data_IF_407941078858
#
_entry.id   IF_407941078858
#
_cell.length_a   1.000
_cell.length_b   1.000
_cell.length_c   1.000
_cell.angle_alpha   90.00
_cell.angle_beta   90.00
_cell.angle_gamma   90.00
#
_symmetry.space_group_name_H-M   'P 1'
#
loop_
_entity.id
_entity.type
_entity.pdbx_description
1 polymer ?
#
# COMPACT_ATOMS: atom_id res chain seq x y z
N UNK A 1 -2.40 30.84 -63.24
CA UNK A 1 -3.60 29.73 -62.36
C UNK A 1 -3.17 28.74 -61.96
N UNK A 2 -2.83 28.64 -60.66
CA UNK A 2 -2.74 27.24 -59.83
C UNK A 2 -3.24 26.17 -60.26
N UNK A 3 -2.12 25.22 -59.89
CA UNK A 3 -3.17 23.79 -60.49
C UNK A 3 -3.58 23.69 -59.23
N UNK A 4 -4.99 22.90 -59.04
CA UNK A 4 -5.60 22.42 -58.06
C UNK A 4 -5.13 21.05 -58.09
N UNK A 5 -5.02 20.54 -56.37
CA UNK A 5 -4.49 18.88 -56.50
C UNK A 5 -5.83 18.33 -56.58
N UNK A 6 -5.61 16.63 -56.73
CA UNK A 6 -6.37 15.47 -56.41
C UNK A 6 -7.46 15.68 -55.29
N UNK A 7 -8.70 15.50 -55.36
CA UNK A 7 -9.38 15.44 -54.55
C UNK A 7 -9.77 14.16 -54.04
N UNK A 8 -10.06 14.20 -52.63
CA UNK A 8 -10.28 12.63 -51.93
C UNK A 8 -10.98 12.54 -52.62
N UNK A 9 -11.03 10.45 -53.31
CA UNK A 9 -11.14 9.72 -54.38
C UNK A 9 -12.22 8.78 -53.57
N UNK A 10 -13.65 9.04 -54.06
CA UNK A 10 -15.13 8.21 -53.58
C UNK A 10 -15.17 8.52 -52.40
N UNK A 11 -16.06 7.45 -52.40
CA UNK A 11 -16.60 7.18 -50.82
C UNK A 11 -15.86 6.08 -50.07
N UNK A 12 -15.36 6.33 -48.34
CA UNK A 12 -14.65 5.86 -47.67
C UNK A 12 -15.08 4.06 -47.07
N UNK A 13 -16.91 4.14 -47.66
CA UNK A 13 -17.62 3.01 -47.34
C UNK A 13 -17.45 2.01 -48.68
N UNK A 14 -17.66 2.55 -49.27
CA UNK A 14 -17.12 1.50 -50.69
C UNK A 14 -15.71 1.70 -51.74
N UNK A 15 -15.18 1.00 -51.05
CA UNK A 15 -13.60 1.18 -52.04
C UNK A 15 -13.26 0.25 -53.14
N UNK A 16 -14.74 0.50 -54.08
CA UNK A 16 -14.05 -0.19 -55.08
C UNK A 16 -14.35 0.77 -56.66
N UNK A 17 -13.53 1.47 -56.23
CA UNK A 17 -13.42 2.65 -57.03
C UNK A 17 -11.78 2.64 -57.58
N UNK A 18 -11.70 3.06 -58.65
CA UNK A 18 -10.11 2.94 -59.82
C UNK A 18 -9.77 3.78 -59.78
N UNK A 19 -8.29 4.62 -59.38
CA UNK A 19 -7.65 5.81 -59.71
C UNK A 19 -7.91 6.96 -60.73
N UNK A 20 -8.90 7.76 -60.78
CA UNK A 20 -8.54 8.45 -61.80
C UNK A 20 -7.12 9.20 -62.35
N UNK A 21 -6.97 8.82 -63.42
CA UNK A 21 -5.97 9.45 -64.44
C UNK A 21 -5.86 11.30 -64.74
N UNK A 22 -4.93 11.92 -65.47
CA UNK A 22 -4.82 12.67 -65.71
C UNK A 22 -4.20 12.75 -67.14
N UNK A 23 -5.07 13.51 -68.19
CA UNK A 23 -4.35 13.43 -69.35
C UNK A 23 -4.60 14.90 -70.65
N UNK A 24 -3.85 14.90 -71.54
CA UNK A 24 -4.91 15.95 -72.73
C UNK A 24 -4.43 15.37 -73.56
N UNK A 25 -4.87 15.26 -74.24
CA UNK A 25 -5.24 14.50 -75.88
C UNK A 25 -4.17 15.28 -77.13
N UNK A 26 -4.12 16.50 -76.43
CA UNK A 26 -3.23 17.46 -77.24
C UNK A 26 -1.68 17.24 -77.07
N UNK A 27 -1.32 17.17 -75.75
CA UNK A 27 0.23 16.70 -75.04
C UNK A 27 0.81 15.56 -75.43
N UNK A 28 -0.14 14.50 -75.53
CA UNK A 28 0.78 12.90 -75.38
C UNK A 28 1.34 12.54 -74.13
N UNK A 29 1.40 13.20 -73.11
CA UNK A 29 1.56 12.98 -71.54
C UNK A 29 0.13 12.59 -70.60
N UNK A 30 0.32 11.51 -70.42
CA UNK A 30 -0.74 10.98 -69.61
C UNK A 30 -0.20 10.00 -67.87
N UNK A 31 -0.84 10.51 -66.95
CA UNK A 31 -0.53 9.94 -66.13
C UNK A 31 -1.86 8.69 -65.44
N UNK A 32 -1.40 7.79 -65.72
CA UNK A 32 -2.32 7.24 -64.97
C UNK A 32 -2.65 6.55 -63.48
N UNK A 33 -4.12 6.69 -63.04
CA UNK A 33 -4.39 6.42 -62.24
C UNK A 33 -4.12 5.13 -61.29
N UNK A 34 -4.15 4.93 -60.06
CA UNK A 34 -4.04 3.39 -59.45
C UNK A 34 -5.24 2.38 -60.00
N UNK A 35 -4.67 1.10 -59.73
CA UNK A 35 -5.94 0.34 -59.78
C UNK A 35 -6.89 -0.07 -58.68
N UNK A 36 -7.35 -1.34 -59.17
CA UNK A 36 -7.99 -2.16 -57.97
C UNK A 36 -7.36 -3.45 -57.27
N UNK A 37 -6.87 -3.39 -56.24
CA UNK A 37 -5.87 -4.80 -55.62
C UNK A 37 -7.40 -5.43 -54.75
N UNK A 38 -7.48 -6.49 -54.99
CA UNK A 38 -8.69 -7.27 -53.89
C UNK A 38 -8.24 -8.28 -53.99
N UNK A 39 -7.93 -8.73 -52.30
CA UNK A 39 -7.43 -10.20 -52.23
C UNK A 39 -8.62 -10.62 -50.54
N UNK A 40 -9.07 -12.30 -51.34
CA UNK A 40 -9.72 -12.41 -50.79
C UNK A 40 -11.34 -11.91 -50.99
N UNK A 41 -12.15 -12.59 -50.48
CA UNK A 41 -13.80 -12.19 -50.33
C UNK A 41 -14.66 -12.58 -49.27
N UNK A 42 -15.69 -12.23 -49.31
CA UNK A 42 -16.80 -12.18 -47.95
C UNK A 42 -16.69 -13.43 -47.34
N UNK A 43 -17.14 -14.64 -48.63
CA UNK A 43 -17.29 -16.01 -48.56
C UNK A 43 -16.14 -16.89 -47.85
N UNK A 44 -14.58 -16.53 -48.44
CA UNK A 44 -13.80 -17.28 -48.61
C UNK A 44 -12.61 -16.03 -47.83
N UNK A 45 -12.58 -15.68 -46.76
CA UNK A 45 -11.31 -14.74 -46.13
C UNK A 45 -10.14 -15.60 -46.32
N UNK A 46 -9.09 -14.61 -46.31
CA UNK A 46 -7.67 -15.47 -45.95
C UNK A 46 -7.52 -15.47 -44.69
N UNK A 47 -7.23 -16.81 -44.01
CA UNK A 47 -6.97 -16.83 -42.92
C UNK A 47 -5.28 -15.91 -42.46
N UNK A 48 -4.49 -16.06 -43.10
CA UNK A 48 -3.52 -14.89 -42.61
C UNK A 48 -2.93 -14.21 -43.86
N UNK A 49 -2.54 -12.81 -43.95
CA UNK A 49 -1.91 -12.24 -44.97
C UNK A 49 -0.10 -11.41 -44.54
N UNK A 50 1.05 -12.49 -45.12
CA UNK A 50 2.25 -11.72 -44.35
C UNK A 50 2.59 -10.90 -45.85
N UNK A 51 3.08 -10.19 -45.46
CA UNK A 51 3.61 -8.93 -46.89
C UNK A 51 5.14 -8.67 -46.26
N UNK A 52 6.50 -9.36 -46.65
CA UNK A 52 7.97 -9.01 -47.06
C UNK A 52 7.91 -8.43 -47.92
N UNK A 53 7.88 -7.20 -48.55
CA UNK A 53 7.92 -6.53 -49.17
C UNK A 53 7.03 -5.08 -49.73
N UNK A 54 6.82 -5.25 -50.90
CA UNK A 54 5.60 -3.71 -51.21
C UNK A 54 4.57 -4.44 -51.64
N UNK A 55 3.12 -3.75 -51.60
CA UNK A 55 1.90 -3.80 -51.68
C UNK A 55 1.68 -2.70 -52.07
N UNK A 56 1.40 -1.95 -53.52
CA UNK A 56 0.76 -0.69 -53.77
C UNK A 56 -0.09 -0.68 -54.95
N UNK A 57 -0.86 0.39 -54.61
CA UNK A 57 -1.82 0.60 -55.52
C UNK A 57 -1.72 2.66 -56.07
N UNK A 58 -0.26 3.01 -56.18
CA UNK A 58 -0.20 4.15 -56.17
C UNK A 58 -0.19 4.60 -57.67
N UNK A 59 -0.34 6.09 -57.31
CA UNK A 59 -1.20 6.81 -58.71
C UNK A 59 0.55 6.88 -59.80
N UNK A 60 0.26 7.39 -60.38
CA UNK A 60 1.80 7.37 -61.80
C UNK A 60 1.89 8.69 -61.31
N UNK A 61 3.19 8.72 -61.14
CA UNK A 61 3.65 10.41 -60.83
C UNK A 61 4.12 10.54 -62.60
N UNK A 62 4.15 12.13 -63.06
CA UNK A 62 4.22 11.88 -64.24
C UNK A 62 6.02 12.14 -64.14
N UNK A 63 6.72 11.32 -65.30
CA UNK A 63 8.29 10.84 -65.18
C UNK A 63 9.04 12.49 -65.30
N UNK A 64 9.87 12.42 -64.98
CA UNK A 64 11.00 13.66 -65.20
C UNK A 64 11.60 13.35 -66.81
N UNK A 65 11.08 13.53 -67.39
CA UNK A 65 11.15 13.55 -68.92
C UNK A 65 11.90 15.30 -68.97
N UNK A 66 13.51 14.69 -68.92
CA UNK A 66 14.15 16.04 -69.39
C UNK A 66 14.00 15.98 -70.69
N UNK A 67 12.87 16.71 -70.98
CA UNK A 67 12.97 17.12 -72.60
C UNK A 67 12.98 18.59 -72.68
N UNK A 68 14.35 18.87 -73.58
CA UNK A 68 14.22 20.43 -73.76
C UNK A 68 13.23 20.44 -74.98
N UNK A 69 12.33 20.84 -74.39
CA UNK A 69 11.23 22.43 -74.80
C UNK A 69 11.16 23.80 -73.98
N UNK A 70 12.04 24.46 -75.57
CA UNK A 70 12.34 25.86 -75.70
C UNK A 70 10.92 25.78 -76.42
N UNK A 71 9.77 26.08 -75.31
CA UNK A 71 8.29 26.43 -75.57
C UNK A 71 7.56 26.50 -74.69
N UNK A 72 6.51 27.85 -74.93
CA UNK A 72 5.82 28.71 -74.21
C UNK A 72 4.73 27.63 -73.45
N UNK A 73 4.80 26.40 -73.22
CA UNK A 73 3.54 25.65 -72.29
C UNK A 73 3.67 26.02 -70.88
N UNK A 74 2.32 27.03 -70.31
CA UNK A 74 2.94 27.32 -68.82
C UNK A 74 1.74 26.11 -68.06
N UNK A 75 1.58 24.64 -68.48
CA UNK A 75 0.47 23.88 -67.56
C UNK A 75 0.91 22.31 -68.10
N UNK A 76 1.66 21.62 -66.73
CA UNK A 76 2.47 21.04 -66.41
C UNK A 76 1.35 19.88 -66.01
N UNK A 77 1.65 18.42 -66.04
CA UNK A 77 0.35 17.40 -65.76
C UNK A 77 0.26 17.14 -64.08
N UNK A 78 -0.58 16.98 -64.04
CA UNK A 78 -1.03 16.29 -62.94
C UNK A 78 -0.65 14.67 -62.26
N UNK A 79 -0.20 14.94 -61.29
CA UNK A 79 -0.51 13.53 -60.47
C UNK A 79 -1.39 12.12 -60.89
N UNK A 80 -0.96 10.93 -61.07
CA UNK A 80 -2.18 10.51 -61.16
C UNK A 80 -3.15 9.81 -60.03
N UNK A 81 -4.00 9.67 -59.41
CA UNK A 81 -4.65 9.37 -58.06
C UNK A 81 -4.20 8.25 -57.59
N UNK A 82 -4.01 7.68 -56.38
CA UNK A 82 -3.96 6.53 -55.41
C UNK A 82 -4.99 5.33 -55.84
N UNK A 83 -5.32 4.48 -56.26
CA UNK A 83 -6.07 3.49 -56.30
C UNK A 83 -7.04 3.20 -55.24
N UNK A 84 -7.45 1.67 -55.19
CA UNK A 84 -7.86 0.69 -53.61
C UNK A 84 -7.58 -0.36 -53.50
N UNK A 85 -6.89 -0.46 -52.38
CA UNK A 85 -6.59 -1.98 -51.84
C UNK A 85 -7.63 -2.19 -50.91
N UNK A 86 -8.03 -3.87 -50.78
CA UNK A 86 -9.30 -4.34 -50.41
C UNK A 86 -8.87 -5.81 -49.78
N UNK A 87 -9.07 -5.92 -48.56
CA UNK A 87 -8.33 -7.34 -47.81
C UNK A 87 -9.42 -7.85 -47.01
N UNK A 88 -9.66 -8.38 -47.42
CA UNK A 88 -10.85 -9.71 -47.02
C UNK A 88 -10.38 -10.96 -46.27
N UNK A 89 -9.52 -10.61 -44.48
CA UNK A 89 -8.72 -11.34 -43.82
C UNK A 89 -9.72 -11.79 -42.44
N UNK A 90 -8.60 -12.90 -41.80
CA UNK A 90 -8.66 -13.15 -40.53
C UNK A 90 -7.53 -12.38 -39.24
N UNK A 91 -6.36 -12.44 -40.40
CA UNK A 91 -5.00 -11.97 -39.94
C UNK A 91 -4.12 -11.13 -40.57
N UNK A 92 -3.40 -10.08 -40.36
CA UNK A 92 -2.31 -9.70 -41.32
C UNK A 92 -0.91 -9.41 -40.41
N UNK A 93 0.10 -9.60 -41.06
CA UNK A 93 1.21 -9.19 -40.97
C UNK A 93 2.31 -8.44 -41.82
N UNK A 94 2.21 -7.31 -41.23
CA UNK A 94 3.15 -6.19 -42.42
C UNK A 94 4.72 -6.36 -41.18
N UNK A 95 5.69 -6.65 -42.14
CA UNK A 95 7.02 -6.44 -42.18
C UNK A 95 7.85 -5.39 -41.84
N UNK A 96 8.67 -5.16 -40.60
CA UNK A 96 9.54 -4.34 -40.72
C UNK A 96 10.13 -3.81 -42.62
N UNK A 97 10.45 -2.92 -43.11
CA UNK A 97 10.59 -3.17 -44.36
C UNK A 97 9.87 -2.86 -45.22
N UNK A 98 8.78 -3.48 -44.73
CA UNK A 98 7.65 -4.08 -45.62
C UNK A 98 6.91 -2.60 -46.02
N UNK A 99 6.26 -2.59 -47.13
CA UNK A 99 4.85 -1.50 -47.61
C UNK A 99 4.02 -1.44 -48.17
N UNK A 100 2.87 -0.51 -47.73
CA UNK A 100 1.65 -1.14 -48.10
C UNK A 100 0.96 0.59 -48.71
N UNK A 101 0.86 0.60 -49.57
CA UNK A 101 0.07 1.84 -50.64
C UNK A 101 -0.76 2.02 -50.69
N UNK A 102 -1.36 2.99 -50.77
CA UNK A 102 -2.38 3.61 -51.95
C UNK A 102 -1.91 5.06 -52.16
N UNK A 103 -1.28 5.65 -52.59
CA UNK A 103 -0.47 6.84 -52.74
C UNK A 103 -1.20 7.81 -53.85
N UNK A 104 -1.15 9.32 -53.90
CA UNK A 104 -1.44 9.76 -54.96
C UNK A 104 -0.04 10.10 -56.09
N UNK A 105 0.52 10.00 -57.16
CA UNK A 105 1.39 10.39 -57.50
C UNK A 105 1.84 11.92 -57.91
N UNK A 106 3.03 12.65 -58.26
CA UNK A 106 3.56 13.65 -58.29
C UNK A 106 3.32 14.13 -59.19
N UNK A 107 3.06 15.95 -59.44
CA UNK A 107 2.86 16.77 -60.15
C UNK A 107 3.89 16.69 -60.89
N UNK A 108 3.57 17.08 -62.27
CA UNK A 108 4.68 16.93 -63.18
C UNK A 108 5.81 18.01 -63.02
N UNK A 109 7.22 17.91 -63.68
CA UNK A 109 8.32 19.45 -63.53
C UNK A 109 7.89 21.01 -64.13
N UNK A 110 6.62 20.53 -64.86
CA UNK A 110 6.40 22.23 -65.35
C UNK A 110 4.88 22.74 -64.45
N UNK A 111 4.59 22.41 -63.51
CA UNK A 111 3.50 22.72 -62.91
C UNK A 111 2.27 21.94 -62.95
N UNK A 112 1.98 21.22 -61.84
CA UNK A 112 0.98 20.27 -61.75
C UNK A 112 0.44 20.26 -60.26
N UNK A 113 -0.60 19.83 -59.90
CA UNK A 113 -1.45 19.76 -58.85
C UNK A 113 -0.94 17.89 -58.48
N UNK A 114 -1.06 17.68 -57.35
CA UNK A 114 -0.47 15.98 -57.07
C UNK A 114 -2.18 15.23 -57.17
N UNK A 115 -1.65 14.23 -57.43
CA UNK A 115 -2.74 13.09 -57.59
C UNK A 115 -3.25 13.25 -55.98
N UNK A 116 -4.22 12.19 -55.92
CA UNK A 116 -5.24 12.34 -54.63
C UNK A 116 -5.02 10.95 -53.99
N UNK A 117 -4.56 11.04 -52.64
CA UNK A 117 -4.46 9.21 -52.08
C UNK A 117 -5.79 8.22 -52.62
N UNK A 118 -5.58 7.26 -51.91
CA UNK A 118 -6.21 6.31 -52.58
C UNK A 118 -7.03 5.78 -51.97
N UNK A 119 -7.16 4.27 -51.35
CA UNK A 119 -7.70 3.89 -50.55
C UNK A 119 -7.52 2.12 -49.50
N UNK A 120 -7.35 1.97 -48.39
CA UNK A 120 -7.04 0.56 -48.39
C UNK A 120 -8.24 0.56 -47.19
N UNK A 121 -8.76 -0.84 -47.47
CA UNK A 121 -9.77 -1.23 -46.64
C UNK A 121 -9.82 -2.71 -46.21
N UNK A 122 -9.50 -2.73 -45.05
CA UNK A 122 -9.59 -4.33 -44.30
C UNK A 122 -10.94 -4.57 -43.41
N UNK A 123 -11.30 -5.41 -44.39
CA UNK A 123 -12.63 -6.31 -44.04
C UNK A 123 -11.99 -7.85 -43.01
N UNK A 124 -12.28 -7.40 -41.72
CA UNK A 124 -11.79 -8.42 -40.95
C UNK A 124 -13.26 -9.74 -40.96
N UNK A 125 -12.58 -10.74 -40.95
CA UNK A 125 -13.42 -11.93 -40.38
C UNK A 125 -13.52 -12.40 -39.10
N UNK A 126 -14.16 -13.41 -38.62
CA UNK A 126 -14.37 -14.02 -37.37
C UNK A 126 -13.37 -13.60 -36.20
N UNK A 127 -13.47 -12.20 -35.71
CA UNK A 127 -12.90 -11.84 -35.00
C UNK A 127 -13.70 -11.67 -33.54
N UNK A 128 -12.28 -12.93 -32.75
CA UNK A 128 -12.76 -13.45 -31.47
C UNK A 128 -12.65 -12.66 -30.84
N UNK A 129 -13.71 -13.26 -29.48
CA UNK A 129 -13.87 -11.57 -29.03
C UNK A 129 -13.18 -11.89 -27.17
N UNK A 130 -13.43 -11.00 -26.33
CA UNK A 130 -13.29 -11.98 -24.76
C UNK A 130 -11.59 -13.01 -24.34
N UNK A 131 -12.10 -13.89 -24.11
CA UNK A 131 -10.97 -14.88 -23.40
C UNK A 131 -9.90 -15.27 -24.46
N UNK A 132 -10.77 -15.84 -25.55
CA UNK A 132 -10.52 -16.14 -27.38
C UNK A 132 -9.40 -14.71 -27.75
N UNK A 133 -9.69 -13.53 -27.76
CA UNK A 133 -9.02 -12.12 -28.60
C UNK A 133 -7.54 -13.04 -28.83
N UNK A 134 -7.28 -12.54 -30.19
CA UNK A 134 -5.68 -12.50 -30.82
C UNK A 134 -5.79 -11.75 -31.67
N UNK A 135 -4.37 -10.95 -31.40
CA UNK A 135 -4.21 -9.90 -31.99
C UNK A 135 -4.28 -9.87 -33.88
N UNK A 136 -5.54 -9.40 -34.23
CA UNK A 136 -5.59 -9.32 -35.79
C UNK A 136 -4.41 -9.15 -36.67
N UNK A 137 -3.83 -7.93 -36.26
CA UNK A 137 -2.76 -7.34 -37.07
C UNK A 137 -2.05 -6.74 -36.41
N UNK A 138 -0.32 -6.96 -36.95
CA UNK A 138 0.82 -6.34 -36.93
C UNK A 138 1.09 -5.94 -37.70
N UNK A 139 1.31 -4.23 -37.75
CA UNK A 139 2.04 -3.58 -38.56
C UNK A 139 3.10 -2.98 -37.81
N UNK A 140 4.28 -3.45 -38.68
CA UNK A 140 5.64 -3.12 -38.11
C UNK A 140 6.22 -2.52 -39.28
N UNK A 141 5.84 -2.72 -40.68
CA UNK A 141 6.27 -2.11 -42.37
C UNK A 141 5.65 -0.35 -42.18
N UNK A 142 5.53 0.19 -43.05
CA UNK A 142 4.62 0.90 -43.71
C UNK A 142 3.37 1.10 -44.02
N UNK A 143 2.21 2.13 -43.73
CA UNK A 143 1.08 1.76 -44.42
C UNK A 143 0.90 3.36 -44.53
N UNK A 144 0.57 3.73 -45.96
CA UNK A 144 0.58 5.03 -46.57
C UNK A 144 -0.76 4.98 -47.50
N UNK A 145 -1.79 6.08 -47.29
CA UNK A 145 -2.59 6.21 -48.35
C UNK A 145 -3.15 8.17 -48.15
N UNK A 146 -1.84 8.72 -48.75
CA UNK A 146 -1.25 10.09 -48.56
C UNK A 146 -1.74 11.03 -50.07
N UNK A 147 -1.62 12.06 -50.38
CA UNK A 147 -2.00 12.57 -51.41
C UNK A 147 -0.55 12.66 -51.94
N UNK A 148 -0.80 13.31 -53.61
CA UNK A 148 0.38 13.12 -53.84
C UNK A 148 1.42 14.74 -53.87
N UNK A 149 2.28 15.02 -53.84
CA UNK A 149 2.94 16.59 -53.99
C UNK A 149 2.71 17.18 -55.62
N UNK A 150 2.38 18.71 -55.27
CA UNK A 150 2.04 19.29 -56.46
C UNK A 150 3.76 19.64 -56.68
N UNK A 151 3.83 19.90 -57.90
CA UNK A 151 5.02 20.80 -58.14
C UNK A 151 4.75 22.02 -58.73
N UNK A 152 5.87 23.04 -59.11
CA UNK A 152 6.12 24.87 -59.24
C UNK A 152 4.34 25.88 -59.34
N UNK A 153 3.82 25.51 -57.51
CA UNK A 153 3.33 26.14 -57.33
C UNK A 153 1.40 25.29 -57.85
N UNK A 154 2.06 24.13 -57.89
CA UNK A 154 0.97 23.43 -58.35
C UNK A 154 0.28 22.91 -56.36
N UNK A 155 -1.24 22.85 -56.27
CA UNK A 155 -1.65 22.07 -54.65
C UNK A 155 -1.17 20.66 -54.58
N UNK A 156 -1.13 20.08 -53.13
CA UNK A 156 -0.69 18.88 -52.65
C UNK A 156 -2.33 18.11 -53.19
N UNK A 157 -2.40 16.98 -53.54
CA UNK A 157 -3.49 15.95 -53.62
C UNK A 157 -4.21 15.92 -52.23
N UNK A 158 -5.55 15.93 -51.79
CA UNK A 158 -5.95 15.51 -50.88
C UNK A 158 -5.32 13.85 -50.00
N UNK A 159 -5.33 13.69 -48.97
CA UNK A 159 -5.07 12.46 -48.24
C UNK A 159 -6.77 11.40 -48.43
N UNK A 160 -6.22 10.28 -48.84
CA UNK A 160 -7.00 9.43 -48.65
C UNK A 160 -7.63 8.42 -47.78
N UNK A 161 -7.76 7.39 -47.37
CA UNK A 161 -8.09 6.32 -46.45
C UNK A 161 -8.28 5.01 -45.88
N UNK A 162 -7.63 4.93 -44.72
CA UNK A 162 -7.62 3.56 -44.26
C UNK A 162 -8.64 3.58 -43.35
N UNK A 163 -9.74 2.56 -43.98
CA UNK A 163 -10.83 2.32 -42.84
C UNK A 163 -10.68 0.82 -42.83
N UNK A 164 -11.68 -0.09 -41.65
CA UNK A 164 -12.03 -0.93 -40.94
C UNK A 164 -13.01 -1.51 -40.79
N UNK A 165 -13.12 -2.91 -41.22
CA UNK A 165 -14.87 -3.15 -40.27
C UNK A 165 -14.91 -2.49 -39.00
N UNK A 166 -16.45 -2.64 -38.67
CA UNK A 166 -16.57 -2.23 -37.59
C UNK A 166 -16.07 -3.19 -36.68
N UNK A 167 -15.56 -2.72 -35.56
CA UNK A 167 -14.89 -3.39 -34.35
C UNK A 167 -16.15 -4.13 -33.20
N UNK A 168 -16.20 -5.51 -33.13
CA UNK A 168 -17.28 -5.79 -31.86
C UNK A 168 -17.02 -4.98 -30.43
N UNK A 169 -17.77 -5.54 -29.09
CA UNK A 169 -17.47 -4.51 -27.99
C UNK A 169 -15.73 -5.00 -27.47
N UNK A 170 -15.55 -3.89 -26.79
CA UNK A 170 -14.37 -4.07 -25.97
C UNK A 170 -13.36 -3.83 -26.87
N UNK A 171 -13.22 -3.76 -28.31
CA UNK A 171 -12.17 -3.61 -28.88
C UNK A 171 -12.54 -2.30 -29.87
N UNK A 172 -11.41 -1.06 -30.49
CA UNK A 172 -11.60 -0.40 -31.54
C UNK A 172 -10.91 -0.02 -32.47
N UNK A 173 -10.79 1.00 -33.49
CA UNK A 173 -9.54 1.50 -34.41
C UNK A 173 -9.78 0.54 -35.35
N UNK A 174 -9.09 0.66 -36.57
CA UNK A 174 -9.01 -0.13 -37.71
C UNK A 174 -8.66 -1.79 -37.73
N UNK A 175 -7.95 -1.25 -36.54
CA UNK A 175 -7.15 -3.15 -36.79
C UNK A 175 -8.10 -3.78 -35.43
N UNK A 176 -9.16 -3.23 -34.92
CA UNK A 176 -9.64 -3.76 -33.47
C UNK A 176 -9.03 -4.10 -32.55
N UNK A 177 -8.28 -3.20 -31.88
CA UNK A 177 -7.19 -3.07 -30.83
C UNK A 177 -8.15 -3.08 -29.74
N UNK A 178 -7.72 -3.61 -28.67
CA UNK A 178 -7.87 -3.44 -27.16
C UNK A 178 -8.16 -2.35 -26.66
N UNK A 179 -9.62 -2.15 -26.19
CA UNK A 179 -9.52 -0.63 -25.39
C UNK A 179 -9.11 -0.66 -24.25
N UNK A 180 -8.13 0.47 -24.27
CA UNK A 180 -7.21 0.84 -23.35
C UNK A 180 -7.75 0.60 -21.61
N UNK A 181 -6.61 0.01 -20.98
CA UNK A 181 -7.14 -0.18 -19.52
C UNK A 181 -7.96 0.83 -18.62
N UNK A 182 -8.85 0.63 -17.53
CA UNK A 182 -9.48 1.64 -16.81
C UNK A 182 -10.61 2.05 -18.32
N UNK A 183 -11.40 1.78 -19.42
CA UNK A 183 -12.11 2.17 -20.27
C UNK A 183 -12.73 0.82 -20.59
N UNK A 184 -14.18 0.90 -20.71
CA UNK A 184 -15.03 0.02 -21.42
C UNK A 184 -15.94 0.32 -22.67
N UNK A 185 -16.31 -0.65 -23.55
CA UNK A 185 -16.98 -0.70 -24.32
C UNK A 185 -18.17 -1.53 -24.89
N UNK A 186 -19.44 -1.42 -24.49
CA UNK A 186 -20.49 -2.15 -24.83
C UNK A 186 -21.22 -2.25 -26.08
N UNK A 187 -20.78 -1.23 -27.49
CA UNK A 187 -21.49 -0.99 -28.73
C UNK A 187 -20.39 -1.17 -29.52
N UNK A 188 -20.86 -1.69 -30.83
CA UNK A 188 -20.33 -2.33 -31.95
C UNK A 188 -19.62 -0.92 -32.62
N UNK A 189 -18.21 -0.78 -33.05
CA UNK A 189 -17.64 0.22 -33.83
C UNK A 189 -16.45 0.38 -33.40
N UNK A 190 -15.92 1.10 -34.74
CA UNK A 190 -14.32 1.48 -34.94
C UNK A 190 -14.12 2.48 -33.98
N UNK A 191 -14.87 3.18 -33.70
CA UNK A 191 -14.23 4.86 -33.27
C UNK A 191 -13.69 4.94 -31.72
N UNK A 192 -12.49 5.15 -31.78
CA UNK A 192 -11.51 5.48 -29.79
C UNK A 192 -12.77 6.34 -29.22
N UNK A 193 -13.67 7.20 -29.50
CA UNK A 193 -14.74 8.08 -28.42
C UNK A 193 -15.42 6.84 -28.05
N UNK A 194 -15.46 5.78 -28.78
CA UNK A 194 -16.84 4.56 -28.05
C UNK A 194 -16.09 3.75 -26.77
N UNK A 195 -14.77 4.01 -26.43
CA UNK A 195 -13.95 3.59 -24.83
C UNK A 195 -14.11 4.42 -24.29
N UNK A 196 -15.45 4.22 -23.59
CA UNK A 196 -15.63 5.17 -22.44
C UNK A 196 -14.77 4.81 -21.19
N UNK A 197 -14.39 5.66 -20.18
CA UNK A 197 -13.72 5.39 -18.92
C UNK A 197 -14.68 4.67 -17.75
N UNK A 198 -14.32 3.92 -17.06
CA UNK A 198 -14.65 3.11 -16.06
C UNK A 198 -15.00 4.28 -14.54
N UNK A 199 -15.85 4.09 -13.96
CA UNK A 199 -16.35 4.52 -12.90
C UNK A 199 -15.24 4.81 -11.83
N UNK A 200 -14.40 5.73 -11.50
CA UNK A 200 -13.40 5.54 -10.16
C UNK A 200 -14.52 5.38 -8.85
N UNK A 201 -15.39 6.13 -8.87
CA UNK A 201 -16.22 5.60 -7.28
C UNK A 201 -16.74 4.52 -7.00
N UNK A 202 -16.49 3.40 -7.87
CA UNK A 202 -16.50 1.84 -8.30
C UNK A 202 -15.01 1.08 -7.71
N UNK A 203 -13.94 2.24 -7.77
CA UNK A 203 -12.32 1.89 -7.63
C UNK A 203 -12.13 1.75 -6.25
N UNK A 204 -11.60 0.72 -5.06
CA UNK A 204 -11.14 1.34 -3.84
C UNK A 204 -10.01 2.10 -4.39
N UNK A 205 -9.44 2.43 -2.95
CA UNK A 205 -8.06 3.96 -2.91
C UNK A 205 -7.01 3.11 -3.15
N UNK A 206 -7.05 1.84 -3.21
CA UNK A 206 -5.85 0.85 -2.69
C UNK A 206 -5.51 -0.37 -3.90
N UNK A 207 -6.45 0.07 -5.53
CA UNK A 207 -6.84 -0.58 -6.34
C UNK A 207 -6.69 -0.12 -7.74
N UNK A 208 -5.74 -1.09 -8.66
CA UNK A 208 -5.69 -0.29 -9.93
C UNK A 208 -6.59 -1.65 -11.14
N UNK A 209 -6.86 -0.83 -11.92
CA UNK A 209 -7.74 -1.60 -13.42
C UNK A 209 -6.79 -2.74 -13.57
N UNK A 210 -7.21 -3.86 -14.22
CA UNK A 210 -6.23 -4.93 -14.58
C UNK A 210 -6.88 -4.78 -16.30
N UNK A 211 -5.59 -5.16 -16.80
CA UNK A 211 -5.61 -5.79 -18.34
C UNK A 211 -6.54 -6.65 -18.51
N UNK A 212 -7.39 -6.66 -19.19
CA UNK A 212 -8.36 -8.20 -19.82
C UNK A 212 -8.47 -7.95 -20.98
N UNK A 213 -7.63 -9.19 -21.68
CA UNK A 213 -7.89 -9.64 -22.94
C UNK A 213 -9.24 -9.48 -23.56
N UNK A 214 -8.96 -9.06 -24.78
CA UNK A 214 -10.46 -8.54 -25.19
C UNK A 214 -11.19 -7.21 -24.98
N UNK A 215 -10.59 -6.83 -24.09
CA UNK A 215 -10.90 -5.65 -23.81
C UNK A 215 -12.29 -5.47 -23.03
N UNK A 216 -12.42 -4.38 -21.62
CA UNK A 216 -13.82 -4.76 -21.18
C UNK A 216 -15.12 -4.19 -22.16
N UNK A 217 -15.79 -5.14 -21.81
CA UNK A 217 -17.47 -5.17 -22.51
C UNK A 217 -18.15 -4.22 -21.43
N UNK A 218 -18.66 -4.15 -20.08
CA UNK A 218 -19.39 -4.10 -19.43
C UNK A 218 -18.84 -2.62 -18.30
N UNK A 219 -19.89 -1.45 -17.79
CA UNK A 219 -19.12 -0.51 -16.92
C UNK A 219 -18.64 -0.78 -15.81
N UNK A 220 -18.58 -2.53 -15.33
CA UNK A 220 -18.00 -2.42 -14.45
C UNK A 220 -16.88 -3.56 -14.34
N UNK A 221 -15.61 -2.45 -14.45
CA UNK A 221 -14.31 -2.65 -14.50
C UNK A 221 -13.87 -3.38 -13.72
N UNK A 222 -12.97 -4.99 -14.28
CA UNK A 222 -12.30 -5.10 -13.08
C UNK A 222 -11.01 -4.79 -12.87
N UNK A 223 -10.97 -4.63 -11.40
CA UNK A 223 -9.42 -4.14 -10.62
C UNK A 223 -8.65 -5.31 -10.10
N UNK A 224 -7.59 -4.95 -9.71
CA UNK A 224 -7.26 -5.86 -8.00
C UNK A 224 -6.02 -4.72 -6.77
N UNK A 225 -6.26 -5.33 -6.56
CA UNK A 225 -5.51 -4.72 -5.26
C UNK A 225 -3.99 -4.49 -5.64
N UNK A 226 -3.39 -3.48 -5.71
CA UNK A 226 -1.89 -2.81 -5.59
C UNK A 226 -0.58 -3.91 -5.09
N UNK A 227 -1.28 -4.75 -4.16
CA UNK A 227 -0.56 -5.25 -3.21
C UNK A 227 -0.59 -6.48 -3.23
N UNK A 228 -0.11 -7.93 -2.85
CA UNK A 228 -0.93 -9.01 -2.02
C UNK A 228 -1.21 -8.70 -0.77
N UNK A 229 -0.69 -8.09 -0.10
CA UNK A 229 -1.15 -7.64 1.19
C UNK A 229 -2.55 -7.38 1.12
N UNK A 230 -3.13 -6.55 0.69
CA UNK A 230 -4.52 -5.91 0.63
C UNK A 230 -5.81 -7.05 0.09
N UNK A 231 -6.73 -7.57 0.84
CA UNK A 231 -7.72 -8.70 0.17
C UNK A 231 -8.76 -7.46 -0.23
N UNK A 232 -9.21 -8.53 -1.06
CA UNK A 232 -10.46 -7.98 -2.04
C UNK A 232 -11.70 -7.90 -1.53
N UNK A 233 -13.04 -7.62 -1.14
CA UNK A 233 -12.63 -6.60 -2.47
C UNK A 233 -12.45 -5.18 -2.12
N UNK A 234 -12.18 -4.57 -0.89
CA UNK A 234 -12.12 -3.22 -0.89
C UNK A 234 -10.50 -2.94 -0.77
N UNK A 235 -9.56 -3.99 -0.77
CA UNK A 235 -8.29 -3.76 -0.65
C UNK A 235 -8.09 -3.12 1.13
N UNK A 236 -8.80 -3.66 2.04
CA UNK A 236 -8.32 -3.47 3.38
C UNK A 236 -7.02 -4.04 3.95
N UNK A 237 -6.19 -3.59 4.88
CA UNK A 237 -5.69 -4.66 5.46
C UNK A 237 -6.07 -5.50 6.61
N UNK A 238 -5.76 -6.55 6.72
CA UNK A 238 -5.82 -7.48 7.90
C UNK A 238 -6.76 -6.86 8.97
N UNK A 239 -5.78 -5.72 9.38
CA UNK A 239 -6.21 -5.19 10.70
C UNK A 239 -7.75 -3.95 10.31
N UNK A 240 -7.56 -3.39 9.22
CA UNK A 240 -8.76 -2.82 8.65
C UNK A 240 -10.02 -3.41 8.43
N UNK A 241 -10.05 -5.13 7.64
CA UNK A 241 -11.17 -5.42 7.79
C UNK A 241 -11.69 -6.25 9.05
N UNK A 242 -10.58 -6.07 10.17
CA UNK A 242 -11.30 -6.39 11.68
C UNK A 242 -12.06 -5.45 11.94
N UNK A 243 -11.37 -3.92 12.21
CA UNK A 243 -11.69 -2.45 12.32
C UNK A 243 -13.24 -2.67 11.65
N UNK A 244 -13.85 -3.03 10.73
CA UNK A 244 -14.46 -2.73 9.66
C UNK A 244 -15.81 -3.62 9.60
N UNK A 245 -15.43 -5.26 10.07
CA UNK A 245 -16.48 -6.09 10.70
C UNK A 245 -16.87 -5.63 12.38
N UNK A 246 -16.09 -5.36 12.40
CA UNK A 246 -16.76 -4.49 13.82
C UNK A 246 -17.83 -3.09 13.63
N UNK A 247 -18.12 -2.66 11.92
CA UNK A 247 -18.63 -1.43 11.61
C UNK A 247 -18.08 -0.22 11.83
N UNK A 248 -16.78 -0.33 11.61
CA UNK A 248 -15.84 0.67 11.85
C UNK A 248 -15.14 1.07 13.03
N UNK A 249 -14.40 2.26 12.37
CA UNK A 249 -13.43 2.58 13.77
C UNK A 249 -14.10 3.12 15.02
N UNK A 250 -15.28 3.74 14.92
CA UNK A 250 -15.69 3.92 16.21
C UNK A 250 -16.41 3.04 16.46
N UNK A 251 -17.02 2.14 16.32
CA UNK A 251 -17.68 0.75 16.88
C UNK A 251 -16.38 -0.12 17.26
N UNK A 252 -15.20 -0.07 16.94
CA UNK A 252 -14.19 -1.20 17.08
C UNK A 252 -13.85 -0.43 18.55
N UNK A 253 -13.40 1.23 18.69
CA UNK A 253 -13.08 1.92 19.75
C UNK A 253 -13.72 2.01 20.97
N UNK A 254 -15.23 1.76 20.73
CA UNK A 254 -15.75 1.49 21.74
C UNK A 254 -16.10 0.14 22.28
N UNK A 255 -15.97 -0.34 21.48
CA UNK A 255 -15.77 -2.54 21.87
C UNK A 255 -14.44 -2.77 22.87
N UNK A 256 -13.56 -2.02 22.15
CA UNK A 256 -11.89 -1.98 23.17
C UNK A 256 -12.00 -1.14 24.02
N UNK A 257 -12.66 -0.27 24.29
CA UNK A 257 -12.86 0.90 25.72
C UNK A 257 -13.27 -0.07 26.50
N UNK A 258 -14.34 -1.00 25.96
CA UNK A 258 -15.46 -1.74 26.71
C UNK A 258 -14.65 -3.26 27.58
N UNK A 259 -13.98 -3.48 26.71
CA UNK A 259 -12.62 -4.56 26.87
C UNK A 259 -11.93 -4.43 27.79
N UNK A 260 -11.47 -2.89 27.85
CA UNK A 260 -10.01 -2.78 28.77
C UNK A 260 -10.92 -2.61 29.90
N UNK A 261 -12.12 -2.20 30.06
CA UNK A 261 -13.24 -1.97 31.36
C UNK A 261 -13.37 -3.13 32.03
N UNK A 262 -13.37 -3.84 31.49
CA UNK A 262 -14.00 -5.40 31.89
C UNK A 262 -12.54 -6.32 32.42
N UNK A 263 -11.22 -5.85 31.37
CA UNK A 263 -10.29 -6.58 31.99
C UNK A 263 -9.80 -5.77 33.64
N UNK A 264 -9.57 -4.46 33.12
CA UNK A 264 -9.35 -4.17 34.21
C UNK A 264 -10.08 -4.53 35.77
N UNK A 265 -11.18 -4.57 35.80
CA UNK A 265 -12.76 -4.85 36.52
C UNK A 265 -12.19 -6.36 37.16
N UNK A 266 -11.62 -7.65 36.02
CA UNK A 266 -11.27 -8.44 36.26
C UNK A 266 -10.17 -8.62 36.92
N UNK A 267 -9.15 -7.80 36.96
CA UNK A 267 -7.88 -7.83 37.30
C UNK A 267 -8.29 -7.09 39.09
N UNK A 268 -9.30 -6.44 39.05
CA UNK A 268 -9.40 -5.75 40.50
C UNK A 268 -10.22 -6.43 41.28
N UNK A 269 -11.12 -7.57 40.76
CA UNK A 269 -11.41 -8.52 41.75
C UNK A 269 -10.68 -9.83 41.78
N UNK A 270 -9.81 -10.33 40.70
CA UNK A 270 -8.70 -10.86 41.39
C UNK A 270 -7.87 -10.60 42.52
N UNK A 271 -7.66 -9.11 42.12
CA UNK A 271 -6.63 -8.77 43.80
C UNK A 271 -7.57 -8.37 44.70
N UNK A 272 -8.69 -8.42 45.15
CA UNK A 272 -9.09 -8.70 46.23
C UNK A 272 -9.42 -10.01 46.63
N UNK A 273 -9.55 -10.95 45.87
CA UNK A 273 -10.10 -12.11 45.89
C UNK A 273 -8.70 -13.03 46.52
N UNK A 274 -7.55 -12.38 46.17
CA UNK A 274 -6.51 -12.92 46.73
C UNK A 274 -5.59 -11.99 47.98
N UNK A 275 -6.20 -11.22 48.11
CA UNK A 275 -6.04 -10.39 49.48
C UNK A 275 -7.17 -10.45 50.62
N UNK A 276 -7.87 -11.05 49.85
CA UNK A 276 -9.20 -11.76 50.88
C UNK A 276 -8.35 -13.43 51.58
N UNK A 277 -7.94 -13.85 50.42
CA UNK A 277 -7.37 -15.24 50.78
C UNK A 277 -6.11 -15.17 51.71
N UNK A 278 -5.35 -13.24 51.96
CA UNK A 278 -4.16 -13.77 52.89
C UNK A 278 -4.97 -13.00 54.50
N UNK A 279 -5.92 -12.78 54.34
CA UNK A 279 -6.91 -12.24 55.42
C UNK A 279 -7.60 -13.38 55.90
N UNK A 280 -8.17 -14.48 55.25
CA UNK A 280 -8.76 -15.40 55.67
C UNK A 280 -7.66 -16.33 56.42
N UNK A 281 -6.32 -16.61 56.47
CA UNK A 281 -5.41 -17.15 56.45
C UNK A 281 -5.18 -16.89 58.17
N UNK A 282 -5.27 -15.69 58.46
CA UNK A 282 -4.89 -14.68 59.55
C UNK A 282 -6.16 -15.24 60.38
N UNK A 283 -7.73 -15.34 59.92
CA UNK A 283 -8.64 -15.14 60.72
C UNK A 283 -8.76 -16.35 61.33
N UNK A 284 -8.32 -17.29 60.51
CA UNK A 284 -8.67 -18.60 60.92
C UNK A 284 -7.74 -19.29 62.62
N UNK A 285 -6.83 -18.48 62.18
CA UNK A 285 -6.09 -18.48 63.75
C UNK A 285 -6.44 -17.90 64.90
N UNK A 286 -7.44 -17.05 64.85
CA UNK A 286 -7.97 -16.47 66.29
C UNK A 286 -9.52 -16.08 66.25
N UNK A 287 -10.22 -17.17 66.53
CA UNK A 287 -11.44 -16.75 66.81
C UNK A 287 -11.81 -18.50 67.33
N UNK A 288 -11.27 -18.39 68.76
CA UNK A 288 -12.46 -18.66 70.01
C UNK A 288 -11.90 -17.73 70.86
N UNK A 289 -13.09 -16.65 70.75
CA UNK A 289 -14.17 -16.03 72.47
C UNK A 289 -14.58 -15.07 71.85
N UNK A 290 -16.05 -14.92 72.07
CA UNK A 290 -17.37 -14.16 72.04
C UNK A 290 -17.19 -13.28 73.78
N UNK A 291 -16.65 -11.92 73.43
CA UNK A 291 -18.10 -11.53 73.76
C UNK A 291 -17.86 -9.88 73.58
N UNK A 292 -19.05 -9.75 73.24
CA UNK A 292 -20.41 -8.08 73.67
C UNK A 292 -19.36 -7.16 73.50
N UNK A 293 -19.30 -5.99 72.46
CA UNK A 293 -20.32 -4.99 72.53
C UNK A 293 -20.16 -3.71 71.84
N UNK A 294 -21.49 -3.99 70.62
CA UNK A 294 -21.92 -2.54 69.96
C UNK A 294 -20.85 -1.01 69.37
N UNK A 295 -20.54 -0.90 68.29
CA UNK A 295 -20.83 -0.21 67.34
C UNK A 295 -19.67 1.36 67.42
N UNK A 296 -19.92 2.15 66.50
CA UNK A 296 -18.68 2.97 65.86
C UNK A 296 -18.31 3.64 65.85
N UNK A 297 -17.15 4.48 65.89
CA UNK A 297 -16.54 5.84 65.63
C UNK A 297 -15.16 5.88 64.77
N UNK A 298 -15.19 7.11 63.75
CA UNK A 298 -14.58 7.26 62.70
C UNK A 298 -13.06 7.19 63.07
N UNK A 299 -11.75 6.70 62.19
CA UNK A 299 -10.68 7.20 62.04
C UNK A 299 -9.80 8.32 62.65
N UNK A 300 -9.14 8.15 63.56
CA UNK A 300 -7.81 9.01 64.09
C UNK A 300 -7.95 8.95 65.60
N UNK A 301 -6.01 8.46 65.63
CA UNK A 301 -5.65 8.64 67.00
C UNK A 301 -5.58 7.38 68.02
N UNK A 302 -4.98 6.20 67.65
CA UNK A 302 -4.58 5.01 68.43
C UNK A 302 -3.69 4.24 67.78
N UNK A 303 -2.78 3.84 67.62
CA UNK A 303 -1.29 3.45 68.73
C UNK A 303 -1.92 3.07 70.10
N UNK A 304 -2.51 1.70 70.16
CA UNK A 304 -3.01 1.42 71.36
C UNK A 304 -3.48 -0.51 70.55
N UNK A 305 -3.27 -1.17 71.65
CA UNK A 305 -2.24 -1.59 72.70
C UNK A 305 -1.31 -3.19 72.47
N UNK A 306 -0.07 -3.17 72.15
CA UNK A 306 0.34 -4.58 72.72
C UNK A 306 0.81 -4.59 74.23
N UNK A 307 -0.28 -4.28 75.63
CA UNK A 307 -0.02 -4.31 76.80
C UNK A 307 -0.34 -5.92 76.95
N UNK A 308 0.41 -7.02 76.91
CA UNK A 308 0.37 -7.85 77.04
C UNK A 308 1.77 -8.73 77.23
N UNK A 309 2.61 -8.03 77.82
CA UNK A 309 4.21 -8.13 77.78
C UNK A 309 4.40 -7.32 79.74
N UNK A 310 3.23 -7.33 80.73
CA UNK A 310 4.18 -7.09 82.21
C UNK A 310 4.40 -8.31 82.59
N UNK A 311 5.54 -9.39 81.91
CA UNK A 311 6.01 -10.38 82.39
C UNK A 311 7.47 -10.18 81.79
N UNK A 312 8.22 -9.29 80.71
CA UNK A 312 9.17 -8.77 80.15
C UNK A 312 9.62 -7.76 80.40
N UNK A 313 9.94 -7.35 80.96
CA UNK A 313 10.16 -5.82 81.74
C UNK A 313 11.21 -6.03 82.73
N UNK A 314 11.55 -7.27 83.35
CA UNK A 314 12.61 -7.48 84.38
C UNK A 314 13.86 -7.70 83.41
N UNK A 315 14.24 -8.22 82.38
CA UNK A 315 14.89 -8.58 81.83
C UNK A 315 15.60 -7.45 80.74
N UNK A 316 15.22 -6.34 80.32
CA UNK A 316 15.90 -5.56 78.93
C UNK A 316 16.46 -4.44 79.44
N UNK A 317 17.38 -4.26 79.24
CA UNK A 317 18.09 -2.86 79.78
C UNK A 317 18.07 -1.53 79.16
N UNK A 318 17.92 -1.63 77.58
CA UNK A 318 17.85 -0.67 76.66
C UNK A 318 17.26 -0.96 75.56
N UNK A 319 15.97 -0.34 74.68
CA UNK A 319 15.59 -0.37 73.29
C UNK A 319 15.91 0.61 72.92
N UNK A 320 16.72 0.48 71.37
CA UNK A 320 17.18 0.91 70.45
C UNK A 320 16.00 1.30 69.31
N UNK A 321 15.81 2.28 68.85
CA UNK A 321 14.86 2.46 67.87
C UNK A 321 15.65 2.84 66.24
N UNK A 322 15.24 2.30 65.41
CA UNK A 322 15.37 2.85 63.99
C UNK A 322 15.18 3.67 63.49
N UNK A 323 15.90 4.59 63.08
CA UNK A 323 15.56 5.75 62.45
C UNK A 323 15.35 5.74 60.52
N UNK A 324 14.75 7.25 60.46
CA UNK A 324 14.71 6.75 58.99
C UNK A 324 13.15 6.42 58.19
N UNK A 325 12.51 6.60 56.85
CA UNK A 325 11.35 6.56 56.61
C UNK A 325 11.56 4.94 55.91
N UNK A 326 12.55 4.33 56.14
CA UNK A 326 12.44 3.15 55.28
C UNK A 326 12.33 2.97 53.53
N UNK A 327 13.17 4.39 52.77
CA UNK A 327 12.73 4.29 51.34
C UNK A 327 14.30 3.60 51.08
N UNK A 328 13.96 3.86 49.37
CA UNK A 328 15.53 2.96 48.98
C UNK A 328 16.38 4.02 49.25
N UNK A 329 16.34 5.23 49.20
CA UNK A 329 16.96 6.43 49.30
C UNK A 329 17.31 6.76 50.57
N UNK A 330 16.49 6.35 51.39
CA UNK A 330 17.04 6.43 52.71
C UNK A 330 16.45 5.80 53.83
N UNK A 331 17.27 4.20 53.73
CA UNK A 331 17.03 2.92 54.43
C UNK A 331 17.06 3.46 56.36
N UNK A 332 16.66 2.36 56.49
CA UNK A 332 16.82 2.29 58.54
C UNK A 332 17.58 2.07 58.52
N UNK A 333 18.67 3.37 59.89
CA UNK A 333 19.56 3.29 60.42
C UNK A 333 19.49 3.46 62.05
N UNK A 334 20.60 3.47 62.72
CA UNK A 334 21.05 3.64 64.25
C UNK A 334 22.00 4.65 64.16
N UNK A 335 21.43 5.38 65.21
CA UNK A 335 22.79 6.96 65.28
C UNK A 335 23.93 6.36 66.24
N UNK A 336 25.04 6.86 65.70
CA UNK A 336 26.47 6.95 65.92
C UNK A 336 26.77 7.50 67.32
N UNK A 337 26.15 6.94 68.34
CA UNK A 337 26.86 7.33 69.78
C UNK A 337 25.53 6.70 70.61
N UNK A 338 26.61 6.25 71.77
CA UNK A 338 25.70 5.19 72.20
C UNK A 338 24.92 6.23 73.29
N UNK A 339 23.32 6.34 73.72
CA UNK A 339 22.16 6.79 74.50
C UNK A 339 23.20 7.13 75.60
N UNK A 340 22.66 8.39 76.43
CA UNK A 340 23.53 9.25 77.29
C UNK A 340 22.80 7.77 78.98
N UNK A 341 22.16 6.67 78.65
CA UNK A 341 21.64 5.68 79.50
C UNK A 341 22.11 4.61 79.54
N UNK A 342 23.16 4.03 78.48
CA UNK A 342 23.90 2.44 78.28
C UNK A 342 25.44 3.16 78.00
N UNK A 343 25.81 4.40 77.81
CA UNK A 343 26.86 5.05 77.89
C UNK A 343 28.16 4.52 79.03
N UNK A 344 27.20 4.26 80.31
CA UNK A 344 28.56 3.48 80.94
C UNK A 344 28.43 2.04 80.94
N UNK A 345 27.25 1.41 80.42
CA UNK A 345 27.63 -0.37 80.77
C UNK A 345 27.97 -0.43 79.00
N UNK A 346 28.56 0.15 78.20
CA UNK A 346 29.15 -0.32 76.23
C UNK A 346 30.42 0.49 76.59
N UNK A 347 31.37 -0.11 75.28
CA UNK A 347 32.38 0.47 74.99
C UNK A 347 31.92 1.30 73.64
N UNK A 348 32.10 2.37 73.76
CA UNK A 348 32.22 3.50 72.33
C UNK A 348 32.32 3.01 70.91
N UNK A 349 33.57 2.77 71.15
CA UNK A 349 34.41 1.80 69.71
C UNK A 349 33.55 0.51 68.89
N UNK A 350 33.14 -0.39 70.33
CA UNK A 350 32.40 -2.13 70.13
C UNK A 350 31.03 -1.26 69.72
N UNK A 351 30.63 -0.55 69.96
CA UNK A 351 29.06 -0.37 69.68
C UNK A 351 28.88 0.28 68.37
N UNK A 352 29.94 1.68 68.13
CA UNK A 352 30.11 1.84 66.65
C UNK A 352 30.43 1.27 65.88
N UNK A 353 31.09 0.30 65.68
CA UNK A 353 30.79 -1.19 64.68
C UNK A 353 30.14 -2.21 64.80
N UNK A 354 29.06 -2.54 65.81
CA UNK A 354 28.18 -3.03 65.55
C UNK A 354 26.89 -2.06 64.99
N UNK A 355 26.90 -0.70 65.40
CA UNK A 355 25.98 0.01 64.54
C UNK A 355 26.53 0.25 62.91
N UNK A 356 27.77 -0.26 62.71
CA UNK A 356 27.75 0.22 61.21
C UNK A 356 27.56 -1.75 60.60
N UNK A 357 27.39 -2.71 61.18
CA UNK A 357 27.09 -4.16 60.79
C UNK A 357 25.57 -3.90 60.49
N UNK A 358 25.15 -3.15 61.47
CA UNK A 358 23.24 -3.40 61.32
C UNK A 358 22.79 -2.03 60.53
N UNK A 359 23.68 -1.05 60.39
CA UNK A 359 23.33 -0.11 59.06
C UNK A 359 23.56 -0.39 57.85
N UNK A 360 24.84 -1.65 57.51
CA UNK A 360 25.14 -2.17 56.41
C UNK A 360 24.03 -3.20 55.74
N UNK A 361 23.08 -4.02 57.32
CA UNK A 361 22.26 -4.92 56.65
C UNK A 361 20.93 -4.34 56.37
N UNK A 362 20.67 -3.43 56.86
CA UNK A 362 20.20 -2.58 56.72
C UNK A 362 19.47 -1.41 55.45
N UNK A 363 20.98 -1.62 55.26
CA UNK A 363 21.02 -0.34 53.47
C UNK A 363 20.22 -1.07 52.34
N UNK A 364 19.53 -0.94 51.78
CA UNK A 364 19.43 -1.17 49.90
C UNK A 364 20.20 -1.51 49.39
N UNK A 365 20.23 -2.50 48.34
CA UNK A 365 20.85 -2.36 46.97
C UNK A 365 20.14 -1.29 45.91
N UNK A 366 21.72 -1.25 45.32
CA UNK A 366 20.81 0.04 43.78
C UNK A 366 20.64 -0.86 43.16
N UNK A 367 20.33 -1.69 42.95
CA UNK A 367 19.28 -2.41 41.92
C UNK A 367 17.35 -3.02 42.42
N UNK A 368 17.41 -2.72 43.96
CA UNK A 368 16.18 -2.92 44.27
C UNK A 368 15.51 -1.70 44.08
N UNK A 369 15.69 -0.46 43.77
CA UNK A 369 15.47 0.72 43.60
C UNK A 369 15.16 0.93 42.20
N UNK A 370 16.02 0.49 41.22
CA UNK A 370 15.75 0.40 40.07
C UNK A 370 14.96 -0.47 39.58
N UNK A 371 14.80 -1.54 39.75
CA UNK A 371 13.48 -2.22 40.00
C UNK A 371 12.01 -1.86 40.07
N UNK A 372 12.16 -0.99 41.21
CA UNK A 372 10.74 -0.34 41.90
C UNK A 372 10.29 0.74 41.06
N UNK A 373 11.13 1.26 40.29
CA UNK A 373 11.45 2.54 39.56
C UNK A 373 10.65 2.32 38.10
N UNK A 374 10.76 1.09 37.62
CA UNK A 374 10.64 0.55 36.18
C UNK A 374 9.03 -0.51 36.74
N UNK A 375 8.69 -0.64 37.56
CA UNK A 375 7.50 -0.98 38.02
C UNK A 375 6.43 -0.04 38.29
N UNK A 376 7.16 1.09 38.51
CA UNK A 376 6.48 1.96 39.01
C UNK A 376 5.71 2.71 37.73
N UNK A 377 6.26 2.57 36.39
CA UNK A 377 5.74 3.29 35.46
C UNK A 377 5.09 1.94 34.65
N UNK A 378 5.51 0.96 34.33
CA UNK A 378 4.31 0.17 34.04
C UNK A 378 3.78 -0.59 34.35
N UNK A 379 3.33 -0.71 35.79
CA UNK A 379 2.46 -0.90 36.64
C UNK A 379 2.71 -0.97 37.83
N UNK A 380 2.04 0.59 38.71
CA UNK A 380 1.91 0.55 39.90
C UNK A 380 1.72 0.27 40.84
N UNK A 381 1.03 -0.83 40.77
CA UNK A 381 0.23 -1.84 41.83
C UNK A 381 1.52 -3.49 42.33
N UNK A 382 1.80 -3.45 41.24
CA UNK A 382 3.77 -4.15 41.55
C UNK A 382 4.77 -3.59 41.90
N UNK A 383 4.81 -2.45 41.92
CA UNK A 383 5.13 -1.65 42.44
C UNK A 383 5.51 -1.60 43.98
N UNK A 384 4.48 -1.02 44.19
CA UNK A 384 4.13 -1.41 45.35
C UNK A 384 4.13 -2.29 46.56
N UNK A 385 3.57 -4.03 45.80
CA UNK A 385 3.73 -5.03 46.59
C UNK A 385 5.36 -5.03 46.50
N UNK A 386 5.95 -5.16 45.82
CA UNK A 386 7.54 -4.94 45.36
C UNK A 386 8.51 -4.46 46.92
N UNK A 387 8.19 -3.50 46.87
CA UNK A 387 8.21 -2.20 47.80
C UNK A 387 8.22 -2.57 48.88
N UNK A 388 7.22 -3.72 49.54
CA UNK A 388 6.31 -4.39 50.36
C UNK A 388 7.47 -5.68 51.08
N UNK A 389 7.62 -6.57 50.00
CA UNK A 389 7.97 -7.42 50.09
C UNK A 389 9.21 -7.17 50.38
N UNK A 390 10.32 -6.24 49.41
CA UNK A 390 12.07 -6.33 49.98
C UNK A 390 11.82 -5.33 51.38
N UNK A 391 10.96 -4.50 52.23
CA UNK A 391 11.33 -4.65 53.49
C UNK A 391 11.20 -5.39 54.44
N UNK A 392 9.80 -6.62 54.12
CA UNK A 392 10.08 -7.70 55.22
C UNK A 392 10.95 -8.41 55.20
N UNK A 393 11.56 -8.21 53.91
CA UNK A 393 12.66 -9.28 53.72
C UNK A 393 14.18 -9.17 54.82
N UNK A 394 14.25 -7.69 54.56
CA UNK A 394 14.91 -6.76 55.32
C UNK A 394 14.56 -7.12 57.16
N UNK A 395 13.74 -6.25 57.19
CA UNK A 395 13.43 -7.11 58.63
C UNK A 395 13.35 -8.68 59.25
N UNK A 396 13.34 -9.72 58.22
CA UNK A 396 13.99 -10.74 58.75
C UNK A 396 15.15 -11.10 58.98
N UNK A 397 16.08 -10.38 57.89
CA UNK A 397 17.45 -10.59 58.21
C UNK A 397 18.36 -9.65 59.06
N UNK A 398 17.18 -8.26 59.58
CA UNK A 398 17.75 -7.52 60.89
C UNK A 398 17.66 -9.03 61.97
N UNK A 399 16.34 -9.12 62.22
CA UNK A 399 16.26 -10.13 63.18
C UNK A 399 17.01 -11.35 63.36
N UNK A 400 17.49 -11.91 61.79
CA UNK A 400 18.10 -12.78 62.10
C UNK A 400 19.73 -12.41 62.67
N UNK A 401 20.39 -11.47 61.99
CA UNK A 401 21.47 -11.27 62.68
C UNK A 401 21.30 -10.63 63.71
N UNK A 402 20.84 -9.87 64.55
CA UNK A 402 20.21 -10.18 66.11
C UNK A 402 20.51 -11.26 66.93
N UNK A 403 19.72 -12.19 66.39
CA UNK A 403 19.86 -13.40 66.70
C UNK A 403 20.63 -14.54 66.90
N UNK A 404 21.73 -14.54 65.83
CA UNK A 404 22.53 -15.17 65.29
C UNK A 404 23.94 -14.87 65.54
N UNK A 405 24.30 -13.40 65.00
CA UNK A 405 25.95 -12.71 64.66
C UNK A 405 26.22 -11.30 65.44
N UNK A 406 25.16 -11.33 66.82
CA UNK A 406 25.60 -10.60 67.89
C UNK A 406 26.19 -10.99 68.53
N UNK A 407 27.30 -11.00 68.53
CA UNK A 407 28.62 -11.37 69.88
C UNK A 407 28.70 -10.47 71.24
N UNK A 408 27.57 -9.97 71.57
CA UNK A 408 27.31 -9.06 72.96
C UNK A 408 28.76 -8.18 73.46
N UNK A 409 29.82 -8.09 72.69
CA UNK A 409 31.41 -7.75 72.66
C UNK A 409 31.28 -6.23 73.05
N UNK A 410 29.78 -5.43 72.61
CA UNK A 410 29.76 -3.59 73.38
C UNK A 410 29.60 -3.71 74.82
N UNK A 411 29.36 -5.04 75.25
CA UNK A 411 28.82 -4.44 76.83
C UNK A 411 30.19 -4.95 77.53
N UNK A 412 30.22 -3.92 78.32
CA UNK A 412 31.68 -4.07 79.65
C UNK A 412 31.48 -5.12 80.61
N UNK A 413 30.28 -5.78 80.82
CA UNK A 413 30.47 -6.93 81.97
C UNK A 413 30.77 -7.74 81.67
N UNK A 414 32.17 -8.53 81.85
CA UNK A 414 32.34 -9.92 81.79
C UNK A 414 30.85 -10.78 81.88
N UNK A 415 29.84 -11.06 82.74
CA UNK A 415 29.41 -12.04 82.84
C UNK A 415 27.97 -12.03 81.70
N UNK A 416 27.94 -10.45 81.11
CA UNK A 416 27.22 -10.39 80.00
C UNK A 416 28.11 -10.38 78.70
N UNK A 417 28.80 -10.52 78.55
CA UNK A 417 29.85 -11.23 77.33
C UNK A 417 29.57 -12.53 76.97
N UNK A 418 29.49 -13.27 78.66
CA UNK A 418 28.90 -14.82 78.18
C UNK A 418 28.35 -15.57 78.44
N UNK A 419 26.95 -14.35 77.90
CA UNK A 419 25.76 -15.02 77.42
C UNK A 419 25.22 -15.01 76.35
N UNK A 420 26.44 -15.18 75.60
CA UNK A 420 26.27 -15.06 73.83
C UNK A 420 26.16 -17.05 73.82
#
# INVERSE_FOLDING_TARGET
MTSEGGQRYGSAYLPCELGSGTGSPESGDDSAGGGLIVIGSMKWPLARLLIYGSVSSDGESNRDTIGNSSGSFKGGIGGGSGGTILFFLQGLLVEKNSSLSASGGKGGIHGGGGGGGGRIHFHWSNIATGDEFVQIASINGTVASSGGSGNDDGHFGEDGTITGKECPVGLYGTFCTECPVGTYKNVAGSNSSLCTPCSLNALPNRADFIYVRGGVTQPSCPYKCISAKYKMPNCYTPLEEVIYTFGGPWSFAVFLFFAIILLALILSAVRVKIGESEVTYRATSAIHNDAYASSPFLLSLAEVPGASRAEETQSHVHRMYFMGPNTFREPWHLPYSPPESIIGIVYEDAFNRFIDEINLVAAFEWWEGSVHSILAVLAYPCAWSWKQWRRRKKIHRLQEYVKSEYDHSCLRSCRSRALY
#
